data_IF_731183786877
#
_entry.id   IF_731183786877
#
_cell.length_a   1.000
_cell.length_b   1.000
_cell.length_c   1.000
_cell.angle_alpha   90.00
_cell.angle_beta   90.00
_cell.angle_gamma   90.00
#
_symmetry.space_group_name_H-M   'P 1'
#
loop_
_entity.id
_entity.type
_entity.pdbx_description
1 polymer ?
#
# COMPACT_ATOMS: atom_id res chain seq x y z
N UNK A 1 -20.61 19.38 2.14
CA UNK A 1 -19.70 20.74 2.06
C UNK A 1 -18.38 19.88 1.86
N UNK A 2 -17.22 20.64 1.29
CA UNK A 2 -16.13 20.22 1.21
C UNK A 2 -15.20 20.76 2.21
N UNK A 3 -13.88 19.92 2.56
CA UNK A 3 -13.06 20.42 3.29
C UNK A 3 -12.15 21.52 3.12
N UNK A 4 -11.19 22.07 3.74
CA UNK A 4 -10.36 22.71 3.75
C UNK A 4 -9.18 22.29 4.77
N UNK A 5 -7.85 22.75 4.11
CA UNK A 5 -6.80 22.80 5.08
C UNK A 5 -6.82 22.72 6.56
N UNK A 6 -7.38 23.89 6.81
CA UNK A 6 -7.87 24.42 8.12
C UNK A 6 -8.40 23.41 8.91
N UNK A 7 -9.72 23.30 8.09
CA UNK A 7 -10.74 22.17 9.14
C UNK A 7 -10.10 21.08 9.74
N UNK A 8 -9.36 20.15 8.46
CA UNK A 8 -8.76 19.01 8.71
C UNK A 8 -7.46 19.32 10.05
N UNK A 9 -6.82 20.69 9.94
CA UNK A 9 -5.65 20.57 11.05
C UNK A 9 -6.36 20.71 12.12
N UNK A 10 -7.20 21.80 12.18
CA UNK A 10 -8.04 22.03 13.44
C UNK A 10 -9.12 20.96 14.21
N UNK A 11 -9.38 19.99 13.78
CA UNK A 11 -9.87 18.84 13.91
C UNK A 11 -9.50 18.40 14.94
N UNK A 12 -10.07 18.28 16.06
CA UNK A 12 -9.85 17.93 17.23
C UNK A 12 -10.63 16.74 17.99
N UNK A 13 -9.80 16.02 18.77
CA UNK A 13 -10.37 14.74 18.94
C UNK A 13 -11.85 14.51 19.65
N UNK A 14 -12.73 13.85 19.84
CA UNK A 14 -13.87 13.69 20.65
C UNK A 14 -14.19 13.07 21.32
N UNK A 15 -15.10 12.83 22.06
CA UNK A 15 -15.24 11.22 22.95
C UNK A 15 -15.40 10.09 22.49
N UNK A 16 -15.94 10.26 20.68
CA UNK A 16 -16.15 9.36 20.08
C UNK A 16 -15.31 9.48 18.74
N UNK A 17 -15.44 8.39 17.96
CA UNK A 17 -15.46 9.04 16.51
C UNK A 17 -15.89 9.48 16.10
N UNK A 18 -15.41 10.23 14.95
CA UNK A 18 -16.31 10.81 14.15
C UNK A 18 -16.11 11.35 12.70
N UNK A 19 -17.19 11.84 11.73
CA UNK A 19 -16.47 11.89 10.16
C UNK A 19 -16.53 13.21 9.73
N UNK A 20 -15.04 13.90 9.13
CA UNK A 20 -15.44 15.13 8.31
C UNK A 20 -15.25 15.01 6.77
N UNK A 21 -16.90 15.20 6.37
CA UNK A 21 -17.02 14.46 4.92
C UNK A 21 -16.14 15.77 3.98
N UNK A 22 -15.25 15.29 3.06
CA UNK A 22 -14.94 15.94 1.89
C UNK A 22 -15.69 16.07 0.76
N UNK A 23 -16.65 15.10 0.43
CA UNK A 23 -17.39 14.94 -0.41
C UNK A 23 -16.92 13.83 -1.40
N UNK A 24 -18.25 13.05 -2.50
CA UNK A 24 -17.57 12.22 -3.26
C UNK A 24 -16.78 10.54 -2.73
N UNK A 25 -17.64 10.48 -1.29
CA UNK A 25 -17.29 9.45 -0.70
C UNK A 25 -16.17 9.22 0.23
N UNK A 26 -15.10 10.65 0.09
CA UNK A 26 -14.28 10.25 0.97
C UNK A 26 -14.64 11.81 2.03
N UNK A 27 -13.61 11.18 3.24
CA UNK A 27 -13.40 11.66 4.49
C UNK A 27 -12.56 11.48 5.11
N UNK A 28 -12.39 12.38 6.19
CA UNK A 28 -11.77 12.54 7.50
C UNK A 28 -12.00 11.64 8.52
N UNK A 29 -11.58 10.65 8.77
CA UNK A 29 -12.00 9.78 10.22
C UNK A 29 -10.81 10.52 11.22
N UNK A 30 -11.66 11.06 12.06
CA UNK A 30 -10.97 11.63 13.61
C UNK A 30 -11.33 10.61 15.06
N UNK A 31 -9.99 10.06 14.94
CA UNK A 31 -10.01 8.78 16.15
C UNK A 31 -10.35 9.72 17.68
N UNK A 32 -10.64 9.25 18.79
CA UNK A 32 -10.99 9.65 20.01
C UNK A 32 -9.52 9.44 20.82
N UNK A 33 -8.37 8.98 19.95
CA UNK A 33 -7.18 8.78 20.37
C UNK A 33 -6.48 9.89 19.82
N UNK A 34 -6.77 11.13 18.71
CA UNK A 34 -5.47 11.91 18.16
C UNK A 34 -5.32 11.88 16.53
N UNK A 35 -5.65 10.42 16.06
CA UNK A 35 -5.50 10.17 14.71
C UNK A 35 -6.41 10.10 13.98
N UNK A 36 -6.45 10.75 12.51
CA UNK A 36 -6.54 11.16 11.34
C UNK A 36 -6.10 10.41 10.33
N UNK A 37 -7.34 9.47 9.50
CA UNK A 37 -7.42 8.53 8.52
C UNK A 37 -8.32 9.24 7.62
N UNK A 38 -8.17 9.57 6.59
CA UNK A 38 -8.44 9.86 5.25
C UNK A 38 -9.23 7.84 4.73
N UNK A 39 -10.44 8.16 4.81
CA UNK A 39 -11.36 6.85 4.48
C UNK A 39 -12.33 7.11 3.09
N UNK A 40 -11.92 6.42 2.18
CA UNK A 40 -12.76 6.21 0.59
C UNK A 40 -14.30 5.62 1.16
N UNK A 41 -15.30 5.62 0.68
CA UNK A 41 -16.63 5.00 0.49
C UNK A 41 -17.15 4.57 -0.44
N UNK A 42 -17.25 3.67 -0.72
CA UNK A 42 -17.68 3.26 -2.16
C UNK A 42 -18.54 1.98 -2.38
N UNK A 43 -19.12 1.94 -3.40
CA UNK A 43 -20.01 0.38 -4.04
C UNK A 43 -19.36 -0.11 -4.59
N UNK A 44 -18.92 -1.72 -4.40
CA UNK A 44 -18.31 -2.57 -5.60
C UNK A 44 -19.12 -3.87 -5.34
N UNK A 45 -19.97 -4.61 -6.54
CA UNK A 45 -20.48 -5.59 -6.66
C UNK A 45 -21.94 -5.64 -5.81
N UNK A 46 -22.14 -4.54 -5.82
CA UNK A 46 -23.77 -4.44 -4.90
C UNK A 46 -23.51 -4.30 -3.52
N UNK A 47 -21.98 -4.26 -2.96
CA UNK A 47 -21.49 -4.34 -1.31
C UNK A 47 -21.03 -2.78 -1.21
N UNK A 48 -21.09 -1.88 0.03
CA UNK A 48 -20.72 -0.87 0.20
C UNK A 48 -19.34 -1.52 0.99
N UNK A 49 -18.18 -0.81 0.73
CA UNK A 49 -16.87 -1.08 1.45
C UNK A 49 -16.37 0.43 1.86
N UNK A 50 -15.21 0.34 2.53
CA UNK A 50 -14.33 1.37 2.70
C UNK A 50 -12.69 1.26 2.25
N UNK A 51 -12.61 2.07 1.82
CA UNK A 51 -10.98 2.18 1.60
C UNK A 51 -9.76 2.96 2.42
N UNK A 52 -9.07 2.73 2.79
CA UNK A 52 -8.28 3.52 3.51
C UNK A 52 -6.54 4.10 2.54
N UNK A 53 -6.85 5.48 2.11
CA UNK A 53 -6.26 6.32 2.03
C UNK A 53 -4.83 6.89 2.68
N UNK A 54 -4.88 6.87 3.71
CA UNK A 54 -3.89 7.31 4.21
C UNK A 54 -4.24 7.52 5.82
N UNK A 55 -2.74 8.76 6.59
CA UNK A 55 -3.34 8.81 7.98
C UNK A 55 -2.68 10.39 7.37
N UNK A 56 -3.34 11.38 7.78
CA UNK A 56 -2.98 12.85 7.92
C UNK A 56 -1.62 12.79 9.48
N UNK A 57 -0.27 13.45 9.30
CA UNK A 57 -0.37 14.63 8.06
C UNK A 57 0.57 14.14 7.22
N UNK A 58 0.88 12.48 7.26
CA UNK A 58 1.43 11.90 6.28
C UNK A 58 1.05 12.42 4.92
N UNK A 59 0.00 12.03 4.38
CA UNK A 59 -1.24 12.11 3.45
C UNK A 59 -1.76 13.36 3.55
N UNK A 60 -1.83 14.51 2.80
CA UNK A 60 -2.35 15.86 3.03
C UNK A 60 -4.10 15.91 1.72
N UNK A 61 -4.44 16.95 2.17
CA UNK A 61 -5.84 16.72 1.81
C UNK A 61 -5.92 16.41 0.18
N UNK A 62 -5.10 17.73 -0.34
CA UNK A 62 -5.02 17.29 -1.63
C UNK A 62 -4.63 15.97 -2.34
N UNK A 63 -3.32 15.40 -1.48
CA UNK A 63 -3.23 14.04 -1.92
C UNK A 63 -4.12 12.72 -1.83
N UNK A 64 -5.11 12.57 -0.43
CA UNK A 64 -6.31 12.03 0.07
C UNK A 64 -7.15 12.09 -1.29
N UNK A 65 -7.68 13.94 -2.41
CA UNK A 65 -8.50 13.43 -3.16
C UNK A 65 -8.11 12.98 -4.64
N UNK A 66 -6.86 13.12 -4.58
CA UNK A 66 -5.79 12.28 -5.72
C UNK A 66 -5.99 10.83 -5.82
N UNK A 67 -5.60 10.58 -4.86
CA UNK A 67 -6.37 8.93 -4.82
C UNK A 67 -7.45 8.69 -4.39
N UNK A 68 -8.47 9.57 -3.90
CA UNK A 68 -9.98 8.91 -4.53
C UNK A 68 -9.74 8.87 -5.79
N UNK A 69 -9.83 9.69 -6.54
CA UNK A 69 -9.86 9.60 -7.22
C UNK A 69 -9.59 9.14 -8.58
N UNK A 70 -8.29 8.02 -8.23
CA UNK A 70 -7.93 6.90 -9.00
C UNK A 70 -8.37 5.69 -8.35
N UNK A 71 -9.51 5.62 -7.12
CA UNK A 71 -10.14 4.70 -6.71
C UNK A 71 -11.41 4.57 -7.41
N UNK A 72 -11.89 5.82 -7.64
CA UNK A 72 -12.97 6.02 -8.61
C UNK A 72 -13.17 5.41 -9.71
N UNK A 73 -11.91 5.56 -10.64
CA UNK A 73 -11.49 5.08 -12.00
C UNK A 73 -11.82 3.65 -11.88
N UNK A 74 -11.14 3.21 -10.71
CA UNK A 74 -10.93 1.56 -10.37
C UNK A 74 -12.48 1.27 -10.77
N UNK A 75 -13.13 1.54 -9.81
CA UNK A 75 -14.47 1.07 -9.80
C UNK A 75 -15.19 0.96 -11.10
N UNK A 76 -15.00 2.47 -11.66
CA UNK A 76 -15.59 2.72 -13.01
C UNK A 76 -15.10 1.77 -14.28
N UNK A 77 -13.74 1.04 -13.89
CA UNK A 77 -13.55 -0.13 -14.70
C UNK A 77 -13.54 -1.25 -14.02
N UNK A 78 -14.49 -1.58 -13.57
CA UNK A 78 -15.04 -2.83 -12.49
C UNK A 78 -13.77 -3.78 -11.61
N UNK A 79 -12.93 -2.25 -11.54
CA UNK A 79 -11.73 -2.97 -10.66
C UNK A 79 -11.85 -2.82 -9.27
N UNK A 80 -11.93 -3.95 -8.14
CA UNK A 80 -11.82 -3.49 -6.31
C UNK A 80 -10.63 -2.72 -6.31
N UNK A 81 -11.12 -1.33 -5.69
CA UNK A 81 -9.59 -0.65 -5.20
C UNK A 81 -9.04 -1.03 -3.99
N UNK A 82 -9.29 -1.58 -3.37
CA UNK A 82 -8.66 -2.79 -2.53
C UNK A 82 -7.77 -3.61 -2.66
N UNK A 83 -8.38 -4.69 -4.08
CA UNK A 83 -7.36 -4.96 -4.71
C UNK A 83 -6.34 -4.47 -5.36
N UNK A 84 -6.40 -3.42 -6.00
CA UNK A 84 -5.60 -2.37 -6.76
C UNK A 84 -4.33 -1.99 -6.08
N UNK A 85 -4.87 -1.54 -4.72
CA UNK A 85 -3.75 -1.13 -4.11
C UNK A 85 -2.89 -2.55 -3.40
N UNK A 86 -3.57 -3.59 -2.84
CA UNK A 86 -2.62 -4.08 -2.86
C UNK A 86 -1.98 -5.11 -3.65
N UNK A 87 -1.83 -5.32 -4.91
CA UNK A 87 -1.64 -5.57 -6.31
C UNK A 87 -0.10 -4.53 -6.21
N UNK A 88 -0.42 -3.35 -6.05
CA UNK A 88 0.57 -2.26 -6.49
C UNK A 88 1.45 -2.32 -4.92
N UNK A 89 1.05 -2.61 -3.55
CA UNK A 89 1.77 -2.69 -2.53
C UNK A 89 2.69 -4.04 -2.45
N UNK A 90 2.25 -5.23 -3.37
CA UNK A 90 3.06 -6.62 -3.97
C UNK A 90 3.85 -6.52 -4.38
N UNK A 91 3.62 -5.71 -5.74
CA UNK A 91 4.57 -5.29 -6.74
C UNK A 91 6.23 -4.44 -6.20
N UNK A 92 5.88 -3.42 -5.77
CA UNK A 92 7.01 -2.23 -4.75
C UNK A 92 7.66 -3.27 -4.02
N UNK A 93 7.28 -4.09 -3.35
CA UNK A 93 7.72 -5.18 -2.51
C UNK A 93 8.57 -6.51 -3.16
N UNK A 94 7.50 -6.66 -4.10
CA UNK A 94 8.71 -7.99 -4.89
C UNK A 94 9.55 -7.10 -5.48
N UNK A 95 9.44 -5.89 -5.59
CA UNK A 95 10.63 -4.89 -5.94
C UNK A 95 11.64 -4.90 -5.09
N UNK A 96 11.32 -4.63 -4.30
CA UNK A 96 12.09 -4.72 -2.67
C UNK A 96 13.18 -5.94 -2.70
N UNK A 97 12.62 -7.47 -2.50
CA UNK A 97 13.53 -8.21 -2.54
C UNK A 97 13.38 -9.07 -4.13
N UNK A 98 15.16 -8.62 -4.33
CA UNK A 98 15.72 -9.04 -5.12
C UNK A 98 15.74 -10.55 -5.90
N UNK A 99 15.82 -10.99 -6.66
CA UNK A 99 16.51 -12.17 -6.89
C UNK A 99 17.93 -12.98 -6.28
N UNK A 100 18.67 -11.88 -6.32
CA UNK A 100 19.86 -12.06 -5.07
C UNK A 100 19.99 -12.53 -4.01
N UNK A 101 18.70 -11.88 -3.47
CA UNK A 101 18.71 -12.11 -2.10
C UNK A 101 17.82 -13.48 -1.64
N UNK A 102 16.92 -13.73 -2.26
CA UNK A 102 16.35 -14.91 -2.41
C UNK A 102 17.30 -16.28 -2.67
N UNK A 103 18.40 -16.05 -3.98
CA UNK A 103 19.50 -16.79 -4.11
C UNK A 103 20.19 -17.28 -3.40
N UNK A 104 20.35 -16.25 -2.65
CA UNK A 104 21.51 -15.99 -1.26
C UNK A 104 21.06 -16.91 0.10
N UNK A 105 19.71 -16.38 0.22
CA UNK A 105 18.72 -17.57 1.09
C UNK A 105 19.04 -18.59 1.15
N UNK A 106 18.58 -19.13 -0.30
CA UNK A 106 17.88 -20.42 -0.27
C UNK A 106 19.50 -20.88 -0.11
N UNK A 107 20.45 -20.68 -0.82
CA UNK A 107 21.77 -21.34 -1.03
C UNK A 107 22.48 -21.49 0.35
N UNK A 108 22.52 -20.52 1.15
CA UNK A 108 22.61 -20.84 2.53
C UNK A 108 21.73 -21.98 3.03
N UNK A 109 20.88 -22.10 3.08
CA UNK A 109 19.87 -22.64 3.60
C UNK A 109 20.68 -24.51 3.17
N UNK A 110 20.79 -24.29 1.90
CA UNK A 110 21.12 -25.81 1.01
C UNK A 110 22.47 -26.52 0.34
N UNK A 111 23.76 -25.32 1.19
CA UNK A 111 24.44 -25.25 1.01
C UNK A 111 25.65 -25.99 1.87
N UNK A 112 24.74 -26.68 3.34
CA UNK A 112 25.34 -27.94 4.41
C UNK A 112 25.47 -29.10 3.33
N UNK A 113 24.46 -29.10 2.85
CA UNK A 113 23.84 -30.66 2.34
C UNK A 113 24.60 -31.04 1.00
N UNK A 114 26.07 -29.89 0.53
CA UNK A 114 26.83 -30.22 -0.54
C UNK A 114 28.23 -30.39 -0.81
N UNK A 115 28.61 -30.53 -1.51
CA UNK A 115 30.26 -30.22 -1.58
C UNK A 115 30.60 -28.82 -1.36
N UNK A 116 31.25 -27.96 -1.09
CA UNK A 116 31.96 -26.62 -0.78
C UNK A 116 32.65 -26.22 -2.51
N UNK A 117 32.71 -27.24 -3.15
CA UNK A 117 32.91 -27.18 -4.70
C UNK A 117 31.75 -26.92 -5.65
N UNK A 118 30.86 -27.77 -5.10
CA UNK A 118 28.96 -27.76 -5.65
C UNK A 118 28.47 -26.78 -5.33
N UNK A 119 28.31 -26.26 -3.89
CA UNK A 119 28.18 -24.40 -3.73
C UNK A 119 28.63 -23.77 -4.23
N UNK A 120 29.66 -23.90 -4.17
CA UNK A 120 30.75 -22.61 -5.07
C UNK A 120 30.04 -22.60 -6.71
N UNK A 121 30.19 -23.37 -7.35
CA UNK A 121 29.27 -23.36 -8.89
C UNK A 121 27.79 -23.14 -8.48
N UNK A 122 27.20 -23.49 -7.64
CA UNK A 122 25.40 -22.85 -7.47
C UNK A 122 25.87 -21.80 -7.54
N UNK A 123 26.30 -21.05 -6.68
CA UNK A 123 26.69 -19.71 -6.47
C UNK A 123 27.50 -18.89 -7.24
N UNK A 124 27.93 -19.25 -8.12
CA UNK A 124 28.77 -18.18 -9.25
C UNK A 124 26.96 -18.36 -10.43
N UNK A 125 26.68 -19.25 -10.90
CA UNK A 125 25.39 -19.94 -12.02
C UNK A 125 24.26 -18.57 -11.22
N UNK A 126 24.43 -18.48 -9.93
CA UNK A 126 23.23 -17.41 -9.50
C UNK A 126 23.73 -16.05 -9.74
N UNK A 127 24.65 -16.00 -9.51
CA UNK A 127 25.38 -14.43 -9.78
C UNK A 127 25.23 -13.80 -11.13
N UNK A 128 25.45 -15.25 -12.29
CA UNK A 128 25.75 -15.18 -13.79
C UNK A 128 24.12 -14.42 -14.02
N UNK A 129 23.03 -15.11 -13.71
CA UNK A 129 21.45 -14.97 -13.70
C UNK A 129 21.10 -14.06 -13.16
N UNK A 130 21.93 -13.25 -11.83
CA UNK A 130 21.36 -11.84 -11.82
C UNK A 130 22.02 -10.55 -12.26
N UNK A 131 23.19 -11.24 -12.95
CA UNK A 131 24.04 -10.72 -14.16
C UNK A 131 23.38 -9.80 -15.45
N UNK A 132 22.30 -10.94 -15.85
CA UNK A 132 21.84 -11.39 -17.10
C UNK A 132 20.44 -10.22 -16.72
N UNK A 133 20.07 -10.10 -15.62
CA UNK A 133 18.39 -9.88 -15.14
C UNK A 133 18.91 -8.31 -14.70
N UNK A 134 19.43 -7.95 -14.33
CA UNK A 134 20.62 -6.39 -14.13
C UNK A 134 20.82 -5.32 -15.30
#
# INVERSE_FOLDING_TARGET
MKLNARQVETAKPGEKDYKLTDGNGLFLLVKSNGAKYWRFRYTFASKEKMLALGVYPAVSLAAARLKRDEARQNVAAGIDPVRAKNYGAATAAAQAITFREIAAEWHEFRSPRWSAGYASDILEAFKKVHRALA
#
